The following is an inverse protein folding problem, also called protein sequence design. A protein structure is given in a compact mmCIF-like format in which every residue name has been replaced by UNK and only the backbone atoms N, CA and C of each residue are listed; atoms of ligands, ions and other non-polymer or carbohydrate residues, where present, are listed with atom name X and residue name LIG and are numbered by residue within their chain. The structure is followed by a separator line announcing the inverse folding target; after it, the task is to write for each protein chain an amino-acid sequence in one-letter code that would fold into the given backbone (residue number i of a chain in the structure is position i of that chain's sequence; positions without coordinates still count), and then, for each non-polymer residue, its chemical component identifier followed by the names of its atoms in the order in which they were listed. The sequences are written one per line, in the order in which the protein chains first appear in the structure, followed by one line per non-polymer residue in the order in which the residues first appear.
data_IF_998508885038
#
_entry.id   IF_998508885038
#
_cell.length_a   1.000
_cell.length_b   1.000
_cell.length_c   1.000
_cell.angle_alpha   90.00
_cell.angle_beta   90.00
_cell.angle_gamma   90.00
#
_symmetry.space_group_name_H-M   'P 1'
#
loop_
_entity.id
_entity.type
_entity.pdbx_description
1 polymer ?
#
# COMPACT_ATOMS: atom_id res chain seq x y z
N UNK A 1 9.88 19.34 -5.23
CA UNK A 1 9.89 18.05 -4.13
C UNK A 1 9.10 17.04 -4.79
N UNK A 2 8.77 16.89 -5.65
CA UNK A 2 7.95 15.57 -6.64
C UNK A 2 8.83 14.60 -6.98
N UNK A 3 10.42 14.36 -6.20
CA UNK A 3 10.89 13.26 -6.53
C UNK A 3 10.85 12.06 -5.69
N UNK A 4 11.19 12.38 -4.77
CA UNK A 4 11.25 11.89 -3.36
C UNK A 4 10.04 11.07 -3.00
N UNK A 5 8.59 11.93 -2.95
CA UNK A 5 7.49 11.32 -2.72
C UNK A 5 7.11 9.73 -3.66
N UNK A 6 7.34 10.38 -5.31
CA UNK A 6 6.66 9.46 -5.70
C UNK A 6 7.83 8.05 -5.70
N UNK A 7 8.66 8.31 -5.30
CA UNK A 7 9.30 7.18 -5.37
C UNK A 7 9.54 6.49 -4.16
N UNK A 8 9.24 6.76 -3.04
CA UNK A 8 8.08 6.68 -1.58
C UNK A 8 7.10 5.52 -2.19
N UNK A 9 6.08 6.11 -2.80
CA UNK A 9 4.76 5.16 -3.21
C UNK A 9 5.04 4.41 -3.99
N UNK A 10 6.24 4.15 -5.33
CA UNK A 10 6.31 2.89 -5.65
C UNK A 10 6.70 2.18 -5.21
N UNK A 11 7.25 2.33 -4.77
CA UNK A 11 8.56 1.72 -3.62
C UNK A 11 7.02 0.64 -2.27
N UNK A 12 6.14 1.32 -1.94
CA UNK A 12 4.97 1.05 -1.11
C UNK A 12 4.00 0.48 -1.81
N UNK A 13 3.84 0.99 -3.39
CA UNK A 13 2.87 0.13 -4.14
C UNK A 13 4.17 -1.49 -4.27
N UNK A 14 4.66 -1.72 -4.51
CA UNK A 14 5.69 -2.75 -5.09
C UNK A 14 5.15 -3.85 -4.08
N UNK A 15 5.87 -2.98 -2.60
CA UNK A 15 5.62 -3.76 -1.45
C UNK A 15 4.06 -4.18 -0.86
N UNK A 16 3.72 -3.48 -0.72
CA UNK A 16 2.15 -3.59 -0.63
C UNK A 16 1.49 -5.13 -1.96
N UNK A 17 2.30 -4.97 -2.90
CA UNK A 17 1.58 -5.88 -4.33
C UNK A 17 2.39 -7.36 -3.76
N UNK A 18 3.41 -6.92 -3.54
CA UNK A 18 4.48 -8.57 -3.01
C UNK A 18 3.57 -8.73 -1.47
N UNK A 19 3.41 -8.18 -1.24
CA UNK A 19 2.87 -8.55 0.71
C UNK A 19 1.70 -9.50 0.68
N UNK A 20 1.57 -10.35 1.57
CA UNK A 20 0.23 -11.76 1.44
C UNK A 20 -0.15 -11.66 2.95
N UNK A 21 -1.28 -11.73 3.72
CA UNK A 21 -1.58 -11.93 4.81
C UNK A 21 -1.56 -13.03 5.24
N UNK A 22 -0.67 -13.05 6.27
CA UNK A 22 0.02 -14.57 7.12
C UNK A 22 -1.72 -15.33 7.28
N UNK A 23 -2.73 -15.09 7.49
CA UNK A 23 -3.80 -15.52 7.61
C UNK A 23 -5.30 -14.88 7.52
N UNK A 24 -5.86 -15.31 7.29
CA UNK A 24 -7.62 -14.89 6.92
C UNK A 24 -7.69 -14.11 8.53
N UNK A 25 -7.00 -13.27 8.75
CA UNK A 25 -7.95 -12.26 10.51
C UNK A 25 -9.26 -12.44 10.01
N UNK A 26 -10.52 -12.12 11.28
CA UNK A 26 -11.24 -12.19 11.81
C UNK A 26 -11.67 -10.24 11.90
N UNK A 27 -10.86 -9.60 11.84
CA UNK A 27 -11.01 -8.29 11.94
C UNK A 27 -10.14 -7.45 11.18
N UNK A 28 -10.32 -6.09 10.76
CA UNK A 28 -9.74 -5.32 9.21
C UNK A 28 -8.31 -4.85 10.14
N UNK A 29 -8.35 -4.37 11.55
CA UNK A 29 -7.26 -3.82 11.97
C UNK A 29 -6.30 -4.96 12.72
N UNK A 30 -6.54 -6.59 12.15
CA UNK A 30 -4.96 -7.22 11.97
C UNK A 30 -4.54 -7.14 10.97
N UNK A 31 -5.17 -7.45 10.11
CA UNK A 31 -4.27 -6.85 8.47
C UNK A 31 -3.64 -5.55 8.86
N UNK A 32 -4.30 -5.04 9.25
CA UNK A 32 -3.46 -3.31 9.32
C UNK A 32 -2.36 -3.36 10.34
N UNK A 33 -1.76 -4.07 11.10
CA UNK A 33 -0.99 -4.32 11.89
C UNK A 33 0.10 -5.33 10.88
N UNK A 34 -0.42 -6.48 10.68
CA UNK A 34 -0.01 -7.13 9.56
C UNK A 34 0.99 -6.31 8.08
N UNK A 35 0.04 -5.71 7.52
CA UNK A 35 1.08 -4.64 6.82
C UNK A 35 1.69 -3.75 7.26
N UNK A 36 1.64 -2.90 8.40
CA UNK A 36 2.19 -2.34 8.99
C UNK A 36 3.22 -2.36 9.36
N UNK A 37 3.93 -3.45 10.04
CA UNK A 37 4.55 -4.31 10.43
C UNK A 37 5.25 -4.82 9.39
N UNK A 38 5.34 -5.20 8.22
CA UNK A 38 5.99 -5.80 7.16
C UNK A 38 6.19 -4.31 6.64
N UNK A 39 5.49 -3.38 6.01
CA UNK A 39 6.17 -2.51 5.54
C UNK A 39 6.80 -1.61 6.18
N UNK A 40 7.06 -1.55 7.58
CA UNK A 40 8.33 -1.25 8.48
C UNK A 40 9.53 -1.55 8.54
N UNK A 41 9.40 -3.05 8.50
CA UNK A 41 10.65 -4.12 8.37
C UNK A 41 11.03 -3.62 6.70
N UNK A 42 10.55 -3.94 5.91
CA UNK A 42 10.67 -3.89 4.60
C UNK A 42 11.71 -2.14 4.08
N UNK A 43 10.82 -1.49 4.11
CA UNK A 43 11.14 0.03 4.08
C UNK A 43 12.86 0.32 4.62
N UNK A 44 12.63 -0.43 5.86
CA UNK A 44 13.47 -0.02 6.83
C UNK A 44 15.01 -1.22 6.93
N UNK A 45 14.85 -2.30 5.96
CA UNK A 45 15.88 -3.17 5.89
C UNK A 45 17.42 -2.45 5.37
N UNK A 46 17.55 -2.17 4.24
CA UNK A 46 18.28 -1.14 3.54
C UNK A 46 18.81 -1.03 4.39
N UNK A 47 18.81 0.02 5.23
CA UNK A 47 19.33 1.35 6.05
C UNK A 47 20.14 -0.11 6.75
N UNK A 48 19.77 -1.26 7.52
CA UNK A 48 20.34 -2.19 8.37
C UNK A 48 21.76 -3.08 8.14
N UNK A 49 21.71 -3.44 6.83
CA UNK A 49 22.55 -4.31 5.95
C UNK A 49 23.62 -3.87 5.69
N UNK A 50 24.03 -2.14 5.86
CA UNK A 50 25.39 -2.00 5.71
C UNK A 50 26.35 -1.67 6.90
N UNK A 51 27.82 -1.71 6.75
CA UNK A 51 28.46 -1.84 7.84
C UNK A 51 28.52 0.14 8.50
N UNK A 52 27.39 0.66 8.73
CA UNK A 52 26.92 2.10 8.85
C UNK A 52 26.98 1.99 10.21
N UNK A 53 26.67 1.08 11.11
CA UNK A 53 25.80 1.01 12.59
C UNK A 53 27.06 1.76 13.38
N UNK A 54 27.96 2.22 12.87
CA UNK A 54 29.50 2.76 14.07
C UNK A 54 29.54 3.89 13.64
N UNK A 55 28.86 5.15 12.70
CA UNK A 55 29.17 6.42 12.54
C UNK A 55 27.74 7.00 12.50
N UNK A 56 27.98 7.75 13.38
CA UNK A 56 26.23 8.32 13.79
C UNK A 56 25.67 9.20 12.59
N UNK A 57 24.06 9.26 12.28
CA UNK A 57 23.35 10.44 11.30
C UNK A 57 23.01 9.84 10.12
N UNK A 58 22.44 8.98 9.60
CA UNK A 58 21.46 8.93 8.91
C UNK A 58 19.89 9.11 8.97
N UNK A 59 19.48 10.44 9.16
CA UNK A 59 18.05 10.92 9.49
C UNK A 59 17.27 10.65 7.90
N UNK A 60 16.76 9.23 8.19
CA UNK A 60 16.31 9.34 6.51
C UNK A 60 15.54 7.62 6.54
N UNK A 61 14.91 7.33 7.79
CA UNK A 61 14.06 5.95 7.93
C UNK A 61 12.78 6.30 6.89
N UNK A 62 12.17 5.25 6.75
CA UNK A 62 10.91 5.88 6.49
C UNK A 62 10.14 5.21 7.81
N UNK A 63 9.16 6.67 7.90
CA UNK A 63 7.90 6.12 8.87
C UNK A 63 6.81 5.55 8.67
N UNK A 64 6.33 4.61 9.26
CA UNK A 64 5.18 3.65 8.72
C UNK A 64 4.39 4.01 10.60
N UNK A 65 3.37 4.46 10.18
CA UNK A 65 2.82 4.82 11.90
C UNK A 65 1.10 4.47 11.17
N UNK A 66 0.13 4.21 12.58
CA UNK A 66 -0.93 3.99 12.13
C UNK A 66 -1.32 4.91 12.58
N UNK A 67 -2.66 5.42 11.77
CA UNK A 67 -3.16 7.21 13.07
C UNK A 67 -2.41 8.10 12.95
N UNK A 68 -1.98 9.07 12.31
CA UNK A 68 -1.12 10.24 12.80
C UNK A 68 -1.71 11.09 11.80
N UNK A 69 -1.78 12.24 12.13
CA UNK A 69 -2.33 13.32 11.16
C UNK A 69 -4.10 14.13 10.77
N UNK A 70 -4.43 15.02 10.04
CA UNK A 70 -5.68 15.29 9.72
C UNK A 70 -6.89 14.21 9.40
N UNK A 71 -6.35 13.20 8.93
CA UNK A 71 -6.82 12.36 8.14
C UNK A 71 -6.57 10.99 8.74
N UNK A 72 -7.61 9.90 9.05
CA UNK A 72 -7.40 8.84 10.35
C UNK A 72 -6.98 7.69 9.06
N UNK A 73 -5.89 7.76 8.46
CA UNK A 73 -4.96 6.69 7.85
C UNK A 73 -5.44 5.24 8.50
N UNK A 74 -5.60 4.16 7.58
CA UNK A 74 -5.51 3.05 8.15
C UNK A 74 -4.25 2.65 8.17
N UNK A 75 -3.06 2.72 7.51
CA UNK A 75 -1.63 2.81 7.66
C UNK A 75 -1.73 3.93 6.29
N UNK A 76 0.03 4.79 7.36
CA UNK A 76 0.68 5.65 6.14
C UNK A 76 1.75 5.77 6.39
N UNK A 77 2.65 6.50 5.13
CA UNK A 77 4.18 6.49 5.54
C UNK A 77 4.64 8.07 5.00
N UNK A 78 5.25 8.20 6.00
CA UNK A 78 6.18 9.62 5.74
C UNK A 78 5.07 10.57 5.52
N UNK A 79 3.35 10.58 6.06
CA UNK A 79 2.50 11.78 5.54
C UNK A 79 2.74 11.72 4.09
N UNK A 80 3.05 11.01 3.38
CA UNK A 80 2.64 11.13 1.70
C UNK A 80 1.57 10.45 1.03
N UNK A 81 2.09 8.79 1.99
CA UNK A 81 1.02 8.15 0.91
C UNK A 81 0.09 7.20 2.33
N UNK A 82 -0.94 7.57 1.83
CA UNK A 82 -1.80 7.07 2.76
C UNK A 82 -3.09 5.20 1.98
N UNK A 83 -2.79 4.64 2.73
CA UNK A 83 -3.47 3.01 2.50
C UNK A 83 -4.54 3.00 3.35
N UNK A 84 -5.66 2.94 2.77
CA UNK A 84 -6.93 2.41 2.93
C UNK A 84 -7.65 1.00 2.89
N UNK A 85 -7.74 0.23 3.90
CA UNK A 85 -7.58 -1.18 4.08
C UNK A 85 -9.18 -1.69 4.09
N UNK A 86 -9.50 -2.63 3.70
CA UNK A 86 -11.21 -3.04 3.41
C UNK A 86 -11.04 -4.67 3.71
N UNK A 87 -11.61 -5.86 4.53
CA UNK A 87 -11.37 -6.82 4.75
C UNK A 87 -12.69 -7.63 3.98
N UNK A 88 -12.80 -8.14 3.16
CA UNK A 88 -13.62 -8.73 2.15
C UNK A 88 -15.06 -8.56 1.71
N UNK A 89 -13.55 -7.03 0.62
CA UNK A 89 -14.71 -5.57 0.20
C UNK A 89 -16.23 -6.75 -0.39
N UNK A 90 -17.07 -6.12 -0.16
CA UNK A 90 -18.88 -5.99 -0.50
C UNK A 90 -19.33 -4.66 -1.17
N UNK A 91 -20.20 -5.30 -1.92
CA UNK A 91 -21.08 -3.93 -1.97
C UNK A 91 -21.64 -3.15 -0.80
N UNK A 92 -21.51 -3.35 0.14
CA UNK A 92 -22.12 -2.70 1.71
C UNK A 92 -20.97 -2.01 1.91
N UNK A 93 -19.62 -2.33 1.62
CA UNK A 93 -18.53 -1.23 1.67
C UNK A 93 -18.14 -0.22 0.98
N UNK A 94 -18.64 -0.78 0.16
CA UNK A 94 -18.53 0.13 -1.33
C UNK A 94 -18.43 1.68 -0.98
N UNK A 95 -19.77 2.21 -0.89
CA UNK A 95 -20.03 3.78 -0.47
C UNK A 95 -19.07 4.53 1.20
N UNK A 96 -19.17 3.29 1.38
CA UNK A 96 -18.21 3.62 2.82
C UNK A 96 -16.55 3.86 2.34
N UNK A 97 -16.36 3.10 1.53
CA UNK A 97 -15.03 3.25 1.44
C UNK A 97 -14.77 4.52 0.34
N UNK A 98 -15.40 4.11 -0.58
CA UNK A 98 -15.46 5.64 -1.43
C UNK A 98 -15.52 6.93 -0.85
N UNK A 99 -16.13 7.21 0.57
CA UNK A 99 -15.35 8.42 1.08
C UNK A 99 -14.54 9.15 1.77
N UNK A 100 -14.14 7.70 2.08
CA UNK A 100 -12.82 7.23 2.80
C UNK A 100 -11.75 7.52 1.39
N UNK A 101 -12.22 7.22 0.58
CA UNK A 101 -10.51 7.89 -0.46
C UNK A 101 -10.91 9.17 -0.98
N UNK A 102 -11.89 9.51 -1.28
CA UNK A 102 -12.53 11.14 -0.91
C UNK A 102 -11.48 12.00 0.16
N UNK A 103 -11.83 11.20 1.01
CA UNK A 103 -11.13 12.17 2.27
C UNK A 103 -9.46 12.07 2.55
N UNK A 104 -9.02 10.90 2.14
CA UNK A 104 -7.89 11.28 2.06
C UNK A 104 -6.96 11.89 0.84
N UNK A 105 -7.45 11.94 -0.66
CA UNK A 105 -7.55 12.77 -1.52
C UNK A 105 -7.03 14.28 -1.10
N UNK A 106 -7.71 14.67 0.31
CA UNK A 106 -7.66 15.67 -0.01
C UNK A 106 -6.06 16.36 1.11
N UNK A 107 -5.98 15.20 1.80
CA UNK A 107 -4.80 14.76 2.82
C UNK A 107 -3.54 14.55 2.08
N UNK A 108 -3.59 13.31 1.26
CA UNK A 108 -2.65 12.93 0.73
C UNK A 108 -1.94 12.84 -0.87
N UNK A 109 -1.18 13.16 -1.39
CA UNK A 109 -0.76 13.28 -2.65
C UNK A 109 -0.72 11.69 -3.30
N UNK A 110 -0.41 10.78 -2.76
CA UNK A 110 -0.93 9.03 -2.99
C UNK A 110 -1.51 8.39 -2.07
N UNK A 111 -2.56 7.72 -2.77
CA UNK A 111 -3.42 6.94 -2.16
C UNK A 111 -3.65 5.31 -2.60
N UNK A 112 -3.55 4.65 -1.76
CA UNK A 112 -3.47 2.95 -2.04
C UNK A 112 -5.23 2.30 -1.66
N UNK A 113 -6.27 1.85 -2.04
CA UNK A 113 -7.07 1.63 -1.53
C UNK A 113 -6.51 -0.59 -1.79
N UNK A 114 -6.83 -0.69 -0.60
CA UNK A 114 -6.04 -2.24 -0.34
C UNK A 114 -7.43 -3.31 0.18
N UNK A 115 -7.44 -4.15 -0.45
CA UNK A 115 -8.94 -5.22 0.07
C UNK A 115 -8.02 -6.66 0.38
N UNK A 116 -8.71 -6.90 1.44
CA UNK A 116 -8.07 -8.34 1.89
C UNK A 116 -9.28 -9.15 1.89
N UNK A 117 -9.14 -10.18 0.54
CA UNK A 117 -10.32 -10.75 0.18
C UNK A 117 -11.16 -9.90 -0.52
N UNK A 118 -11.92 -10.32 -1.57
CA UNK A 118 -13.12 -9.42 -2.05
C UNK A 118 -14.23 -10.56 -2.08
N UNK A 119 -15.54 -10.09 -2.21
CA UNK A 119 -16.69 -10.52 -1.98
C UNK A 119 -17.48 -10.29 -3.52
N UNK A 120 -17.40 -8.83 -4.05
CA UNK A 120 -17.67 -8.08 -4.74
C UNK A 120 -16.47 -7.37 -5.96
N UNK A 121 -16.41 -8.09 -6.60
CA UNK A 121 -15.00 -7.55 -8.05
C UNK A 121 -15.81 -6.40 -8.89
N UNK A 122 -17.05 -6.56 -9.16
CA UNK A 122 -17.61 -5.94 -10.02
C UNK A 122 -17.76 -4.14 -9.08
N UNK A 123 -18.19 -3.79 -8.00
CA UNK A 123 -18.11 -2.84 -7.36
C UNK A 123 -16.70 -2.90 -6.91
N UNK A 124 -15.85 -3.28 -6.95
CA UNK A 124 -13.97 -3.07 -6.89
C UNK A 124 -14.12 -2.05 -7.99
N UNK A 125 -14.02 -2.48 -9.56
CA UNK A 125 -13.93 -2.40 -10.27
C UNK A 125 -14.53 -0.71 -10.94
N UNK A 126 -15.64 -0.76 -10.31
CA UNK A 126 -16.30 0.48 -10.41
C UNK A 126 -15.91 1.53 -9.53
N UNK A 127 -15.41 1.28 -8.49
CA UNK A 127 -14.88 2.41 -7.68
C UNK A 127 -13.13 3.04 -8.29
N UNK A 128 -12.41 1.54 -8.75
CA UNK A 128 -11.14 1.78 -9.40
C UNK A 128 -11.05 3.05 -10.57
N UNK A 129 -12.44 2.34 -11.55
CA UNK A 129 -12.78 3.32 -12.90
C UNK A 129 -13.06 4.56 -12.13
N UNK A 130 -13.67 4.49 -11.53
CA UNK A 130 -14.25 6.13 -11.05
C UNK A 130 -13.07 6.75 -10.56
N UNK A 131 -11.96 6.19 -9.86
CA UNK A 131 -10.94 7.31 -9.34
C UNK A 131 -9.79 7.03 -10.41
N UNK A 132 -9.32 6.02 -11.48
CA UNK A 132 -8.85 6.06 -12.28
C UNK A 132 -9.37 6.69 -13.79
N UNK A 133 -10.89 7.31 -13.76
CA UNK A 133 -11.16 7.61 -15.35
C UNK A 133 -11.20 9.03 -15.16
N UNK A 134 -11.54 10.18 -13.69
CA UNK A 134 -12.06 10.88 -13.36
C UNK A 134 -11.49 11.75 -12.85
N UNK A 135 -10.82 12.63 -13.32
CA UNK A 135 -10.93 13.93 -13.01
C UNK A 135 -9.79 15.14 -14.13
N UNK A 136 -10.34 15.25 -15.26
CA UNK A 136 -9.77 16.16 -16.01
C UNK A 136 -9.44 17.91 -15.53
N UNK A 137 -8.34 18.25 -15.91
CA UNK A 137 -7.94 19.65 -15.87
C UNK A 137 -8.23 20.19 -13.93
N UNK A 138 -7.30 20.39 -13.03
CA UNK A 138 -7.16 20.91 -12.18
C UNK A 138 -5.80 20.13 -11.64
N UNK A 139 -4.88 20.80 -11.32
CA UNK A 139 -3.55 20.90 -10.78
C UNK A 139 -3.61 20.24 -9.32
N UNK A 140 -3.29 19.17 -8.37
CA UNK A 140 -3.34 18.38 -7.30
C UNK A 140 -4.03 17.23 -7.61
N UNK A 141 -3.68 16.45 -8.62
CA UNK A 141 -4.68 15.11 -8.72
C UNK A 141 -3.49 14.42 -7.32
N UNK A 142 -4.18 13.75 -6.56
CA UNK A 142 -4.27 12.39 -5.54
C UNK A 142 -3.88 11.21 -6.82
N UNK A 143 -3.03 10.29 -6.62
CA UNK A 143 -2.66 9.38 -7.66
C UNK A 143 -3.28 8.17 -6.95
N UNK A 144 -3.93 7.36 -7.26
CA UNK A 144 -4.71 5.64 -6.75
C UNK A 144 -4.23 4.31 -7.34
N UNK A 145 -3.97 3.91 -6.33
CA UNK A 145 -3.46 2.42 -6.91
C UNK A 145 -4.82 1.63 -5.89
N UNK A 146 -5.03 0.49 -7.16
CA UNK A 146 -5.97 -0.40 -6.09
C UNK A 146 -5.32 -1.91 -5.82
N UNK A 147 -5.81 -2.44 -5.19
CA UNK A 147 -4.36 -4.13 -4.73
C UNK A 147 -5.50 -4.82 -4.05
N UNK A 148 -6.18 -5.81 -5.00
CA UNK A 148 -6.19 -7.08 -4.52
C UNK A 148 -5.58 -8.05 -3.68
N UNK A 149 -5.97 -8.75 -2.28
CA UNK A 149 -5.13 -9.58 -2.07
C UNK A 149 -6.22 -10.40 -1.89
N UNK A 150 -6.09 -11.65 -2.69
CA UNK A 150 -7.21 -12.88 -2.65
C UNK A 150 -6.89 -13.86 -1.33
N UNK A 151 -7.79 -14.42 -1.40
CA UNK A 151 -7.95 -15.34 0.36
C UNK A 151 -6.89 -16.23 0.27
N UNK A 152 -7.45 -16.93 -1.25
CA UNK A 152 -6.73 -18.66 -1.71
C UNK A 152 -5.05 -18.46 -1.58
N UNK A 153 -4.36 -16.77 -1.24
CA UNK A 153 -3.18 -16.85 -1.80
C UNK A 153 -2.80 -16.41 -0.33
N UNK A 154 -3.03 -16.86 1.48
CA UNK A 154 -3.49 -16.02 2.36
C UNK A 154 -2.17 -17.04 3.34
N UNK A 155 -1.58 -16.56 3.90
CA UNK A 155 -0.44 -18.03 4.48
C UNK A 155 0.56 -18.38 3.51
N UNK A 156 0.44 -17.99 2.41
CA UNK A 156 1.78 -17.98 1.28
C UNK A 156 3.11 -17.26 1.78
N UNK A 157 3.68 -17.16 1.34
CA UNK A 157 4.99 -16.67 1.83
C UNK A 157 5.00 -15.43 0.29
N UNK A 158 5.36 -14.30 1.02
CA UNK A 158 5.15 -13.12 0.23
C UNK A 158 5.75 -12.86 -1.39
N UNK A 159 5.41 -12.88 -1.99
CA UNK A 159 5.61 -12.66 -3.53
C UNK A 159 6.56 -11.51 -3.73
N UNK A 160 7.43 -11.48 -3.76
CA UNK A 160 8.51 -10.29 -4.12
C UNK A 160 8.59 -10.23 -5.64
N UNK A 161 7.87 -11.16 -6.40
CA UNK A 161 8.60 -11.32 -7.96
C UNK A 161 9.16 -12.01 -8.15
N UNK A 162 9.68 -13.02 -8.80
CA UNK A 162 10.99 -13.58 -9.22
C UNK A 162 11.19 -12.73 -10.22
N UNK A 163 12.45 -11.76 -9.75
CA UNK A 163 12.68 -10.84 -10.65
C UNK A 163 12.42 -10.58 -12.27
N UNK A 164 11.87 -9.42 -12.65
CA UNK A 164 11.96 -8.91 -14.05
C UNK A 164 13.40 -9.89 -15.07
N UNK A 165 12.90 -11.13 -15.51
CA UNK A 165 14.23 -11.66 -16.15
C UNK A 165 15.35 -11.37 -16.73
N UNK A 166 16.27 -11.22 -15.86
CA UNK A 166 17.85 -11.93 -15.90
C UNK A 166 18.33 -13.39 -15.37
N UNK A 167 17.03 -14.49 -15.81
CA UNK A 167 17.77 -15.31 -15.23
C UNK A 167 17.83 -16.48 -16.52
N UNK A 168 17.73 -16.22 -17.74
CA UNK A 168 17.66 -17.33 -18.78
C UNK A 168 18.48 -16.26 -19.83
N UNK A 169 20.00 -16.12 -19.54
CA UNK A 169 21.08 -15.94 -20.74
C UNK A 169 21.99 -16.88 -19.96
N UNK A 170 22.04 -18.20 -19.56
CA UNK A 170 23.43 -18.92 -19.06
C UNK A 170 22.33 -20.43 -18.87
N UNK A 171 22.18 -20.75 -19.79
CA UNK A 171 22.11 -22.49 -19.61
C UNK A 171 22.34 -23.19 -21.31
N UNK A 172 23.73 -23.94 -20.97
CA UNK A 172 24.64 -24.44 -21.74
C UNK A 172 23.33 -26.42 -22.24
#
# INVERSE_FOLDING_TARGET
MFGEGNQTYQKVVELAEAWRPAKDYGHESKFQNDLSDFLDEQLNEQNTGGMDGIMGGRDGGYVVSRERGNSRGDVVIDDVVGIEMKRHFDNGKKKKLRGQLEDYADNYPYVIALTCGIDDMDGWRELENKFSGGRGMGMDQTEFTFIVKKRENFGDPHDFGSGSGMGDLLGF
#
